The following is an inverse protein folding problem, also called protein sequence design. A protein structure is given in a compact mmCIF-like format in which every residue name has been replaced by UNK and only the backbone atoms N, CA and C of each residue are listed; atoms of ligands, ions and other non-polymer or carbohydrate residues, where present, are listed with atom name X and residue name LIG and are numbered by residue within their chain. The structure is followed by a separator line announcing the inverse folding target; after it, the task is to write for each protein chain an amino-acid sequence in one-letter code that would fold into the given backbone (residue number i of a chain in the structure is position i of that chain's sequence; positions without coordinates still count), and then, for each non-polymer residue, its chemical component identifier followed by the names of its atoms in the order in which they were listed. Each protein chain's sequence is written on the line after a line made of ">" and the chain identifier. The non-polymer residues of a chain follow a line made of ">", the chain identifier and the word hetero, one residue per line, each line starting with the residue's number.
data_IF_009727653526
#
_entry.id   IF_009727653526
#
_cell.length_a   1.000
_cell.length_b   1.000
_cell.length_c   1.000
_cell.angle_alpha   90.00
_cell.angle_beta   90.00
_cell.angle_gamma   90.00
#
_symmetry.space_group_name_H-M   'P 1'
#
loop_
_entity.id
_entity.type
_entity.pdbx_description
1 polymer ?
#
# COMPACT_ATOMS: atom_id res chain seq x y z
N UNK A 1 38.61 4.97 39.30
CA UNK A 1 39.13 4.11 38.12
C UNK A 1 38.33 3.15 37.08
N UNK A 2 38.27 3.38 35.97
CA UNK A 2 37.47 2.73 34.99
C UNK A 2 36.27 1.86 35.08
N UNK A 3 35.28 1.74 34.47
CA UNK A 3 34.83 2.36 33.12
C UNK A 3 33.53 1.60 32.10
N UNK A 4 32.88 1.88 31.96
CA UNK A 4 31.58 1.47 31.59
C UNK A 4 31.64 0.79 30.09
N UNK A 5 31.77 -0.25 29.61
CA UNK A 5 31.66 -1.12 28.37
C UNK A 5 30.24 -1.08 27.88
N UNK A 6 29.74 -0.18 27.40
CA UNK A 6 28.70 0.13 26.19
C UNK A 6 28.62 -0.85 25.28
N UNK A 7 27.66 -2.09 25.27
CA UNK A 7 27.73 -2.75 23.89
C UNK A 7 26.93 -2.03 22.88
N UNK A 8 27.55 -2.11 21.99
CA UNK A 8 27.37 -1.07 20.65
C UNK A 8 26.08 -1.59 20.34
N UNK A 9 25.29 -0.61 19.86
CA UNK A 9 24.05 -0.70 19.05
C UNK A 9 24.48 -0.93 17.57
N UNK A 10 24.81 -2.18 17.05
CA UNK A 10 25.02 -2.48 15.75
C UNK A 10 23.76 -2.18 14.98
N UNK A 11 23.37 -0.95 14.80
CA UNK A 11 21.89 -0.80 13.70
C UNK A 11 22.66 -1.20 12.58
N UNK A 12 22.67 -2.47 12.50
CA UNK A 12 22.35 -2.98 10.93
C UNK A 12 21.28 -2.41 9.59
N UNK A 13 22.27 -1.77 9.58
CA UNK A 13 22.17 -1.15 7.70
C UNK A 13 22.16 -2.15 7.22
N UNK A 14 20.95 -3.01 6.84
CA UNK A 14 20.77 -3.68 6.28
C UNK A 14 20.48 -3.24 4.86
N UNK A 15 21.61 -3.10 3.51
CA UNK A 15 21.24 -2.54 1.97
C UNK A 15 20.64 -3.58 1.70
N UNK A 16 19.14 -3.00 1.99
CA UNK A 16 17.83 -3.87 0.82
C UNK A 16 18.35 -4.32 -0.66
N UNK A 17 18.96 -5.01 -1.33
CA UNK A 17 19.39 -5.45 -2.23
C UNK A 17 18.00 -5.99 -3.34
N UNK A 18 18.37 -6.09 -4.49
CA UNK A 18 16.69 -6.59 -5.20
C UNK A 18 16.73 -7.55 -5.23
N UNK A 19 17.48 -8.42 -5.09
CA UNK A 19 17.54 -9.61 -4.88
C UNK A 19 16.94 -10.79 -3.99
N UNK A 20 16.78 -9.82 -2.61
CA UNK A 20 16.25 -10.22 -1.72
C UNK A 20 15.05 -9.82 -1.56
N UNK A 21 14.85 -8.78 -1.80
CA UNK A 21 13.23 -8.02 -1.72
C UNK A 21 12.70 -9.30 -2.86
N UNK A 22 13.29 -9.54 -4.25
CA UNK A 22 12.41 -10.61 -5.49
C UNK A 22 12.55 -12.09 -4.19
N UNK A 23 13.70 -12.24 -4.00
CA UNK A 23 13.42 -14.02 -3.32
C UNK A 23 12.24 -13.83 -2.31
N UNK A 24 12.16 -12.80 -1.36
CA UNK A 24 11.24 -12.79 -0.49
C UNK A 24 9.32 -12.83 -0.98
N UNK A 25 9.27 -12.56 -2.13
CA UNK A 25 8.07 -12.62 -2.20
C UNK A 25 7.53 -13.37 -4.13
N UNK A 26 8.88 -14.06 -3.98
CA UNK A 26 9.04 -15.05 -5.44
C UNK A 26 7.60 -16.19 -5.41
N UNK A 27 7.66 -16.81 -3.93
CA UNK A 27 6.66 -17.68 -3.80
C UNK A 27 5.29 -17.22 -4.01
N UNK A 28 4.80 -15.87 -4.32
CA UNK A 28 3.73 -15.55 -4.57
C UNK A 28 3.47 -14.80 -6.20
N UNK A 29 4.66 -15.06 -6.72
CA UNK A 29 4.47 -14.50 -8.25
C UNK A 29 3.55 -14.63 -9.25
N UNK A 30 3.27 -16.36 -9.32
CA UNK A 30 2.07 -16.07 -9.94
C UNK A 30 0.99 -16.04 -9.58
N UNK A 31 0.58 -15.92 -8.33
CA UNK A 31 -0.83 -15.50 -7.72
C UNK A 31 -1.12 -13.58 -7.86
N UNK A 32 0.02 -13.10 -7.68
CA UNK A 32 0.51 -11.41 -8.02
C UNK A 32 0.22 -11.32 -9.90
N UNK A 33 1.04 -12.09 -10.58
CA UNK A 33 0.31 -11.96 -12.10
C UNK A 33 -1.04 -11.97 -12.27
N UNK A 34 -1.89 -13.40 -11.66
CA UNK A 34 -2.91 -13.37 -11.90
C UNK A 34 -3.90 -11.94 -11.34
N UNK A 35 -3.35 -11.50 -10.15
CA UNK A 35 -4.36 -10.42 -10.03
C UNK A 35 -4.04 -9.23 -10.61
N UNK A 36 -2.75 -9.03 -10.85
CA UNK A 36 -2.16 -8.08 -11.64
C UNK A 36 -3.40 -7.78 -13.14
N UNK A 37 -2.92 -8.70 -13.75
CA UNK A 37 -3.83 -8.93 -14.69
C UNK A 37 -5.36 -9.27 -14.60
N UNK A 38 -5.79 -9.64 -13.98
CA UNK A 38 -7.42 -9.56 -13.49
C UNK A 38 -7.90 -7.99 -12.80
N UNK A 39 -7.19 -7.82 -11.96
CA UNK A 39 -7.63 -6.30 -11.39
C UNK A 39 -6.55 -5.22 -12.69
N UNK A 40 -5.95 -5.43 -13.91
CA UNK A 40 -5.34 -4.15 -14.13
C UNK A 40 -4.62 -3.49 -13.18
N UNK A 41 -4.06 -4.32 -12.47
CA UNK A 41 -3.02 -2.91 -11.66
C UNK A 41 -2.11 -3.59 -12.08
N UNK A 42 -0.74 -2.44 -11.59
CA UNK A 42 1.02 -2.66 -12.05
C UNK A 42 1.26 -4.49 -11.06
N UNK A 43 1.70 -5.25 -11.34
CA UNK A 43 2.63 -6.18 -10.78
C UNK A 43 3.33 -6.01 -9.38
N UNK A 44 4.27 -4.69 -9.95
CA UNK A 44 5.21 -4.01 -9.07
C UNK A 44 4.85 -3.57 -8.14
N UNK A 45 3.48 -2.60 -8.38
CA UNK A 45 2.86 -2.11 -7.31
C UNK A 45 2.67 -3.10 -5.95
N UNK A 46 1.50 -4.34 -6.78
CA UNK A 46 1.22 -5.32 -5.75
C UNK A 46 2.47 -5.75 -4.73
N UNK A 47 3.32 -6.39 -5.93
CA UNK A 47 4.79 -6.78 -4.78
C UNK A 47 5.55 -5.69 -3.86
N UNK A 48 5.21 -4.56 -4.38
CA UNK A 48 5.91 -3.80 -3.22
C UNK A 48 5.04 -2.99 -1.90
N UNK A 49 4.13 -3.26 -2.16
CA UNK A 49 2.76 -3.49 -0.88
C UNK A 49 3.23 -4.35 -0.06
N UNK A 50 3.11 -5.88 -0.86
CA UNK A 50 2.99 -6.67 -0.20
C UNK A 50 4.74 -7.18 0.87
N UNK A 51 5.97 -6.60 0.22
CA UNK A 51 6.89 -6.62 1.10
C UNK A 51 6.87 -5.38 2.44
N UNK A 52 6.27 -4.26 1.77
CA UNK A 52 6.38 -2.93 2.76
C UNK A 52 5.63 -3.55 3.98
N UNK A 53 4.21 -4.65 3.54
CA UNK A 53 2.75 -4.76 4.82
C UNK A 53 3.62 -5.80 5.81
N UNK A 54 4.37 -6.76 5.16
CA UNK A 54 4.23 -8.17 5.61
C UNK A 54 5.73 -9.11 5.33
N UNK A 55 6.87 -8.51 4.51
CA UNK A 55 7.95 -8.76 4.25
C UNK A 55 7.32 -10.21 3.55
N UNK A 56 6.14 -10.95 2.90
CA UNK A 56 6.37 -11.62 2.45
C UNK A 56 5.15 -12.67 3.66
N UNK A 57 5.07 -12.26 4.63
CA UNK A 57 4.50 -13.14 5.96
C UNK A 57 2.97 -13.59 5.80
N UNK A 58 2.88 -14.51 5.43
CA UNK A 58 1.01 -14.72 5.32
C UNK A 58 0.26 -14.86 6.68
N UNK A 59 1.21 -15.07 7.46
CA UNK A 59 0.68 -14.99 8.95
C UNK A 59 0.76 -13.82 9.89
N UNK A 60 1.12 -12.44 8.84
CA UNK A 60 1.06 -11.02 9.36
C UNK A 60 -0.10 -10.95 10.33
N UNK A 61 0.10 -10.58 11.39
CA UNK A 61 -1.27 -9.37 11.56
C UNK A 61 -0.57 -8.31 12.84
N UNK A 62 -1.20 -7.07 12.44
CA UNK A 62 -1.02 -6.05 13.34
C UNK A 62 -2.06 -5.70 14.27
N UNK A 63 -1.97 -5.00 14.99
CA UNK A 63 -2.17 -4.49 16.39
C UNK A 63 -3.48 -4.15 16.33
N UNK A 64 -3.61 -3.35 14.81
CA UNK A 64 -5.20 -2.81 14.54
C UNK A 64 -5.74 -4.50 13.67
N UNK A 65 -5.72 -5.42 13.55
CA UNK A 65 -6.23 -6.29 13.27
C UNK A 65 -5.78 -6.19 11.51
N UNK A 66 -5.15 -5.84 11.41
CA UNK A 66 -4.92 -5.60 9.41
C UNK A 66 -4.40 -7.51 9.77
N UNK A 67 -4.04 -8.70 8.42
CA UNK A 67 -4.24 -9.27 8.86
C UNK A 67 -3.59 -9.73 6.75
N UNK A 68 -2.24 -10.78 6.98
CA UNK A 68 -1.68 -11.54 6.12
C UNK A 68 -1.02 -10.78 5.03
N UNK A 69 -0.50 -10.97 4.23
CA UNK A 69 0.58 -10.26 2.86
C UNK A 69 -0.05 -8.65 2.65
N UNK A 70 -1.12 -8.54 2.54
CA UNK A 70 -0.92 -7.40 1.92
C UNK A 70 -2.21 -6.24 3.04
N UNK A 71 -1.90 -6.78 4.39
CA UNK A 71 -2.55 -6.65 5.78
C UNK A 71 -4.32 -5.76 5.30
N UNK A 72 -5.19 -7.08 4.95
CA UNK A 72 -5.93 -6.55 4.49
C UNK A 72 -6.78 -6.15 6.21
N UNK A 73 -7.83 -5.41 6.60
CA UNK A 73 -8.30 -5.24 7.29
C UNK A 73 -9.86 -5.71 6.77
N UNK A 74 -10.77 -6.28 7.70
CA UNK A 74 -11.75 -7.30 7.50
C UNK A 74 -13.11 -6.44 7.14
N UNK A 75 -12.94 -5.44 8.52
CA UNK A 75 -14.21 -3.98 8.72
C UNK A 75 -13.63 -2.87 7.75
N UNK A 76 -12.56 -2.95 7.05
CA UNK A 76 -12.43 -1.73 5.73
C UNK A 76 -12.47 -2.04 4.57
N UNK A 77 -10.96 -2.31 3.94
CA UNK A 77 -10.81 -2.55 2.74
C UNK A 77 -11.74 -4.58 2.06
N UNK A 78 -11.32 -5.21 3.45
CA UNK A 78 -11.91 -6.58 2.82
C UNK A 78 -14.03 -6.85 2.98
N UNK A 79 -14.72 -5.27 3.98
CA UNK A 79 -16.04 -5.16 3.87
C UNK A 79 -16.07 -4.32 2.48
N UNK A 80 -15.48 -3.84 1.93
CA UNK A 80 -15.43 -2.60 0.49
C UNK A 80 -15.28 -3.54 -0.43
N UNK A 81 -14.38 -4.72 -0.46
CA UNK A 81 -14.39 -5.54 -1.09
C UNK A 81 -15.37 -6.78 -1.22
N UNK A 82 -16.06 -7.44 -0.26
CA UNK A 82 -16.85 -7.93 -0.22
C UNK A 82 -18.52 -7.17 -0.74
N UNK A 83 -18.81 -6.15 -0.26
CA UNK A 83 -19.60 -5.41 -0.88
C UNK A 83 -19.90 -5.35 -2.36
N UNK A 84 -18.58 -5.26 -2.87
CA UNK A 84 -18.58 -4.87 -4.64
C UNK A 84 -19.02 -5.95 -5.28
N UNK A 85 -18.33 -7.31 -4.66
CA UNK A 85 -18.58 -8.62 -4.98
C UNK A 85 -20.16 -9.10 -4.58
N UNK A 86 -20.80 -8.22 -4.28
CA UNK A 86 -22.22 -8.80 -3.50
C UNK A 86 -22.41 -9.81 -2.50
N UNK A 87 -21.23 -10.10 -1.79
CA UNK A 87 -20.82 -10.80 -1.32
C UNK A 87 -21.56 -10.17 0.35
N UNK A 88 -22.34 -10.63 1.51
CA UNK A 88 -22.68 -10.11 2.60
C UNK A 88 -21.50 -10.11 3.59
N UNK A 89 -21.13 -9.30 4.52
CA UNK A 89 -20.50 -9.21 5.83
C UNK A 89 -19.10 -9.05 5.23
N UNK A 90 -17.89 -9.14 6.19
CA UNK A 90 -16.49 -9.06 5.78
C UNK A 90 -15.88 -10.63 5.74
N UNK A 91 -14.60 -10.45 5.28
CA UNK A 91 -13.97 -11.92 5.41
C UNK A 91 -13.59 -12.12 6.40
N UNK A 92 -13.71 -13.85 6.77
CA UNK A 92 -13.01 -13.98 7.95
C UNK A 92 -11.49 -13.74 8.04
N UNK A 93 -11.18 -13.74 9.37
CA UNK A 93 -9.43 -13.85 9.59
C UNK A 93 -8.49 -14.76 8.69
N UNK A 94 -9.77 -16.24 9.49
CA UNK A 94 -9.11 -16.96 8.59
C UNK A 94 -8.98 -17.26 7.11
N UNK A 95 -9.77 -16.67 6.55
CA UNK A 95 -9.56 -16.59 4.66
C UNK A 95 -8.70 -15.61 4.65
N UNK A 96 -8.74 -14.61 5.51
CA UNK A 96 -7.50 -13.44 4.87
C UNK A 96 -6.01 -14.01 5.46
N UNK A 97 -5.95 -15.55 5.67
CA UNK A 97 -4.67 -16.06 5.77
C UNK A 97 -4.05 -16.53 4.62
N UNK A 98 -5.43 -16.91 3.81
CA UNK A 98 -5.25 -17.47 2.98
C UNK A 98 -4.43 -16.60 1.43
N UNK A 99 -3.34 -16.78 1.06
CA UNK A 99 -2.57 -15.74 -0.02
C UNK A 99 -3.04 -15.45 -0.78
N UNK A 100 -3.63 -16.52 -1.87
CA UNK A 100 -4.30 -16.16 -2.88
C UNK A 100 -5.83 -14.82 -2.41
N UNK A 101 -6.77 -15.58 -1.56
CA UNK A 101 -7.67 -14.86 -0.79
C UNK A 101 -7.40 -13.33 -0.44
N UNK A 102 -6.12 -13.23 0.24
CA UNK A 102 -5.21 -11.97 0.84
C UNK A 102 -5.04 -10.72 -0.56
N UNK A 103 -4.14 -11.76 -1.31
CA UNK A 103 -3.62 -10.60 -2.44
C UNK A 103 -5.02 -10.52 -4.00
N UNK A 104 -5.83 -11.44 -3.64
CA UNK A 104 -7.27 -10.91 -4.78
C UNK A 104 -7.99 -9.63 -4.09
N UNK A 105 -8.34 -9.81 -3.11
CA UNK A 105 -8.64 -8.64 -2.17
C UNK A 105 -7.74 -7.13 -2.13
N UNK A 106 -6.80 -7.79 -1.96
CA UNK A 106 -5.52 -6.75 -1.97
C UNK A 106 -5.78 -5.64 -3.38
N UNK A 107 -4.97 -6.30 -4.43
CA UNK A 107 -5.28 -6.55 -5.74
C UNK A 107 -6.76 -5.36 -6.39
N UNK A 108 -7.97 -5.98 -5.75
CA UNK A 108 -9.36 -5.52 -5.99
C UNK A 108 -9.91 -4.14 -5.07
N UNK A 109 -8.93 -4.43 -3.88
CA UNK A 109 -8.77 -2.56 -3.36
C UNK A 109 -8.13 -1.49 -4.08
N UNK A 110 -6.77 -2.11 -4.68
CA UNK A 110 -6.11 -1.05 -5.52
C UNK A 110 -6.89 -0.59 -7.00
N UNK A 111 -7.28 -1.38 -7.12
CA UNK A 111 -8.38 -0.88 -8.33
C UNK A 111 -9.60 -0.45 -8.05
N UNK A 112 -10.40 -0.33 -7.36
CA UNK A 112 -11.35 0.40 -6.34
C UNK A 112 -10.44 1.23 -6.49
N UNK A 113 -9.76 2.12 -5.43
CA UNK A 113 -9.30 3.18 -5.62
C UNK A 113 -8.88 3.77 -6.63
N UNK A 114 -8.00 3.35 -7.85
CA UNK A 114 -7.71 3.78 -8.64
C UNK A 114 -8.87 4.44 -9.81
N UNK A 115 -9.81 3.52 -10.05
CA UNK A 115 -10.77 3.35 -10.96
C UNK A 115 -12.31 4.37 -10.23
N UNK A 116 -12.48 4.30 -9.11
CA UNK A 116 -13.56 4.98 -8.41
C UNK A 116 -13.38 5.99 -7.43
N UNK A 117 -12.58 5.88 -6.82
CA UNK A 117 -12.12 6.72 -5.60
C UNK A 117 -11.05 8.11 -6.32
N UNK A 118 -10.22 7.99 -6.68
CA UNK A 118 -9.35 8.64 -6.91
C UNK A 118 -9.96 8.75 -9.21
N UNK A 119 -10.63 8.45 -9.32
CA UNK A 119 -11.25 8.39 -10.81
C UNK A 119 -10.82 9.84 -11.62
N UNK A 120 -9.92 10.43 -11.86
CA UNK A 120 -9.79 11.83 -13.20
C UNK A 120 -8.44 11.80 -12.94
N UNK A 121 -7.63 11.29 -11.88
CA UNK A 121 -6.23 11.88 -12.16
C UNK A 121 -5.17 11.02 -13.12
N UNK A 122 -4.71 12.06 -14.32
CA UNK A 122 -4.41 11.90 -15.18
C UNK A 122 -3.00 11.46 -15.37
N UNK A 123 -1.70 12.59 -14.37
CA UNK A 123 -0.48 11.36 -14.37
C UNK A 123 -0.61 10.36 -13.86
N UNK A 124 0.03 9.49 -14.12
CA UNK A 124 0.30 7.86 -13.49
C UNK A 124 1.06 7.73 -12.75
N UNK A 125 1.78 8.52 -12.77
CA UNK A 125 3.05 8.40 -11.35
C UNK A 125 2.28 8.88 -10.43
N UNK A 126 1.75 10.30 -10.36
CA UNK A 126 0.93 11.07 -9.17
C UNK A 126 -0.74 10.04 -8.75
N UNK A 127 -1.16 9.21 -9.86
CA UNK A 127 -1.75 7.99 -9.68
C UNK A 127 -1.54 7.41 -8.52
N UNK A 128 -0.10 6.55 -8.76
CA UNK A 128 0.51 5.41 -8.10
C UNK A 128 0.67 6.19 -7.18
N UNK A 129 1.19 7.11 -6.68
CA UNK A 129 1.34 7.75 -5.09
C UNK A 129 0.34 8.06 -4.47
N UNK A 130 -1.03 8.87 -4.89
CA UNK A 130 -2.08 8.75 -4.52
C UNK A 130 -2.89 7.69 -3.97
N UNK A 131 -2.12 6.62 -4.70
CA UNK A 131 -3.00 4.68 -4.77
C UNK A 131 -2.31 4.58 -3.45
N UNK A 132 -1.03 4.62 -3.24
CA UNK A 132 -0.11 4.75 -2.12
C UNK A 132 -0.22 4.73 -0.66
N UNK A 133 -0.47 6.17 -0.83
CA UNK A 133 -1.46 6.99 0.44
C UNK A 133 -2.87 6.29 0.76
N UNK A 134 -3.31 6.62 -0.22
CA UNK A 134 -5.08 5.89 0.27
C UNK A 134 -5.20 4.30 0.42
N UNK A 135 -4.44 3.55 0.02
CA UNK A 135 -4.11 2.45 1.06
C UNK A 135 -3.83 2.17 2.23
N UNK A 136 -3.30 3.09 2.14
CA UNK A 136 -2.92 3.08 4.32
C UNK A 136 -4.09 4.20 5.04
N UNK A 137 -4.23 5.30 4.15
CA UNK A 137 -5.00 5.71 4.69
C UNK A 137 -6.71 6.43 4.79
N UNK A 138 -6.73 6.02 3.24
CA UNK A 138 -7.97 6.28 2.93
C UNK A 138 -8.16 7.39 1.95
N UNK A 139 -8.65 7.17 0.68
CA UNK A 139 -9.10 8.37 -0.61
C UNK A 139 -9.54 9.40 0.08
N UNK A 140 -10.51 9.36 1.19
CA UNK A 140 -11.07 10.69 1.27
C UNK A 140 -10.32 11.47 1.67
N UNK A 141 -9.19 10.83 2.64
CA UNK A 141 -8.03 11.49 3.58
C UNK A 141 -7.18 12.23 3.04
N UNK A 142 -7.04 11.32 1.56
CA UNK A 142 -5.95 12.41 0.94
C UNK A 142 -5.97 13.20 0.08
N UNK A 143 -7.87 13.18 -0.37
CA UNK A 143 -7.96 14.05 -1.65
C UNK A 143 -8.40 15.48 -0.26
N UNK A 144 -8.86 15.31 0.97
CA UNK A 144 -8.77 16.49 1.49
C UNK A 144 -7.55 17.52 1.96
N UNK A 145 -6.44 16.90 1.56
CA UNK A 145 -5.22 17.88 1.89
C UNK A 145 -5.12 18.79 0.38
N UNK A 146 -5.68 18.68 -0.45
CA UNK A 146 -5.71 19.19 -1.56
C UNK A 146 -7.53 20.21 -1.76
N UNK A 147 -8.52 19.60 -1.68
CA UNK A 147 -9.59 20.76 -1.33
C UNK A 147 -10.91 19.51 -0.21
N UNK A 148 -11.51 20.62 0.08
CA UNK A 148 -13.10 19.84 0.61
C UNK A 148 -13.71 19.04 -0.14
N UNK A 149 -13.74 19.57 -1.64
CA UNK A 149 -14.67 18.89 -2.70
C UNK A 149 -13.64 18.31 -3.20
N UNK A 150 -14.35 16.85 -4.32
CA UNK A 150 -13.09 16.16 -4.58
C UNK A 150 -12.82 16.34 -6.18
N UNK A 151 -13.50 17.31 -6.98
CA UNK A 151 -13.60 17.32 -7.93
C UNK A 151 -12.92 18.50 -8.14
N UNK A 152 -12.71 19.48 -7.19
CA UNK A 152 -11.45 20.70 -7.33
C UNK A 152 -10.28 19.72 -6.85
N UNK A 153 -10.11 18.97 -5.61
CA UNK A 153 -8.96 18.20 -5.13
C UNK A 153 -8.10 17.23 -6.22
N UNK A 154 -9.18 16.96 -7.51
CA UNK A 154 -8.48 16.53 -8.59
C UNK A 154 -8.17 17.15 -9.53
N UNK A 155 -9.12 18.25 -9.76
CA UNK A 155 -8.47 19.65 -10.93
C UNK A 155 -7.05 19.82 -9.81
N UNK A 156 -6.87 19.94 -8.72
CA UNK A 156 -5.62 20.82 -7.76
C UNK A 156 -4.42 19.66 -8.44
N UNK A 157 -4.86 18.14 -8.16
CA UNK A 157 -3.84 17.26 -8.57
C UNK A 157 -3.63 17.45 -9.41
N UNK A 158 -4.12 17.33 -10.77
CA UNK A 158 -3.88 16.97 -12.03
C UNK A 158 -3.14 18.45 -12.79
N UNK A 159 -3.15 19.50 -11.96
CA UNK A 159 -2.72 20.77 -12.42
C UNK A 159 -0.98 20.87 -11.28
N UNK A 160 -0.37 19.69 -10.90
CA UNK A 160 0.36 20.03 -9.61
C UNK A 160 1.79 19.11 -10.76
N UNK A 161 2.79 18.99 -10.23
CA UNK A 161 4.04 18.54 -10.45
C UNK A 161 4.02 17.44 -9.25
N UNK A 162 4.64 16.19 -9.92
CA UNK A 162 4.99 15.00 -9.15
C UNK A 162 5.68 15.11 -7.68
N UNK A 163 6.89 16.18 -7.77
CA UNK A 163 6.96 17.08 -6.60
C UNK A 163 6.41 17.93 -5.91
N UNK A 164 5.36 18.08 -6.43
CA UNK A 164 4.51 18.91 -5.94
C UNK A 164 3.49 18.48 -4.68
N UNK A 165 2.95 17.07 -5.54
CA UNK A 165 2.52 16.27 -4.94
C UNK A 165 3.09 15.90 -3.65
N UNK A 166 4.07 15.64 -4.00
CA UNK A 166 4.75 15.17 -2.48
C UNK A 166 4.94 15.68 -1.72
N UNK A 167 5.47 16.78 -1.78
CA UNK A 167 5.26 18.35 -1.37
C UNK A 167 4.41 18.36 -0.02
N UNK A 168 2.64 18.43 -0.87
CA UNK A 168 2.01 18.49 -0.35
C UNK A 168 1.66 17.20 0.53
N UNK A 169 2.02 15.70 0.33
CA UNK A 169 1.83 14.75 1.23
C UNK A 169 2.54 14.49 2.34
N UNK A 170 3.81 15.28 2.43
CA UNK A 170 4.77 15.91 3.27
C UNK A 170 4.63 16.51 4.38
N UNK A 171 3.77 17.55 3.51
CA UNK A 171 3.21 18.59 4.72
C UNK A 171 2.45 18.35 5.54
N UNK A 172 1.09 16.92 5.66
CA UNK A 172 0.06 16.65 6.13
C UNK A 172 0.44 16.14 7.84
N UNK A 173 -0.44 16.68 8.52
CA UNK A 173 0.05 16.00 9.83
C UNK A 173 0.19 14.32 9.93
N UNK A 174 -0.56 13.95 9.31
CA UNK A 174 -0.40 12.46 9.18
C UNK A 174 0.92 11.78 8.99
N UNK A 175 2.19 11.85 9.53
CA UNK A 175 3.33 11.62 9.15
C UNK A 175 3.63 10.01 8.60
N UNK A 176 2.69 9.13 9.25
CA UNK A 176 2.30 7.59 8.58
C UNK A 176 1.82 7.67 6.98
N UNK A 177 1.50 8.37 6.56
CA UNK A 177 1.02 8.42 5.01
C UNK A 177 2.51 9.13 3.96
N UNK A 178 3.50 9.76 4.61
CA UNK A 178 4.43 10.31 3.90
C UNK A 178 5.61 8.80 4.07
N UNK A 179 5.76 8.34 5.30
CA UNK A 179 6.52 7.05 5.58
C UNK A 179 6.10 6.01 4.34
N UNK A 180 5.15 5.51 4.64
CA UNK A 180 4.35 4.81 4.01
C UNK A 180 4.92 4.91 2.61
N UNK A 181 4.27 6.06 1.80
CA UNK A 181 4.67 6.11 0.13
C UNK A 181 6.27 6.16 0.36
N UNK A 182 7.02 6.59 1.04
CA UNK A 182 8.47 6.88 1.04
C UNK A 182 8.89 5.46 0.95
N UNK A 183 8.88 4.11 1.49
CA UNK A 183 8.82 2.88 1.89
C UNK A 183 8.46 2.44 0.68
N UNK A 184 7.09 2.52 -0.05
CA UNK A 184 6.69 1.78 -0.91
C UNK A 184 7.34 2.12 -2.36
N UNK A 185 7.26 3.56 -2.57
CA UNK A 185 8.38 3.82 -3.93
C UNK A 185 9.53 3.84 -3.70
N UNK A 186 10.46 3.58 -2.66
CA UNK A 186 12.04 3.07 -2.36
C UNK A 186 11.40 1.18 -3.20
N UNK A 187 11.13 0.81 -2.39
CA UNK A 187 10.72 -0.42 -3.14
C UNK A 187 10.58 -1.04 -4.56
N UNK A 188 9.16 0.05 -5.07
CA UNK A 188 9.12 -0.54 -5.88
C UNK A 188 10.28 0.47 -7.07
N UNK A 189 11.15 1.20 -6.68
CA UNK A 189 11.87 1.47 -8.13
C UNK A 189 13.42 0.48 -7.78
N UNK A 190 13.07 -0.05 -6.51
CA UNK A 190 14.40 -1.21 -7.16
C UNK A 190 14.46 -2.15 -7.20
N UNK A 191 12.97 -2.86 -7.51
CA UNK A 191 12.54 -4.30 -8.30
C UNK A 191 11.91 -3.61 -9.83
#
# INVERSE_FOLDING_TARGET
>A
MLGCNTSENVKKHFSLNKKQIEKTIDRWNIIIKHASIQYNVDEKLIKSIIYVESAGNTFARSSSNAIGLMQIKPSAAGLDIYRLIGKKGEPSIQELYNPQININIGASYIHLLQKRNLFGIKNKEIMRYATIVSYVNGASALLKIFAKNQDTAIKIINSITVKKFFQYVNKHPAKQASHYLEKVIKIYKLI
#
